data_IF_792712682402
#
_entry.id   IF_792712682402
#
_cell.length_a   1.000
_cell.length_b   1.000
_cell.length_c   1.000
_cell.angle_alpha   90.00
_cell.angle_beta   90.00
_cell.angle_gamma   90.00
#
_symmetry.space_group_name_H-M   'P 1'
#
loop_
_entity.id
_entity.type
_entity.pdbx_description
1 polymer ?
#
# COMPACT_ATOMS: atom_id res chain seq x y z
N UNK A 1 19.42 24.78 -16.61
CA UNK A 1 20.10 24.26 -15.13
C UNK A 1 19.20 23.25 -14.51
N UNK A 2 19.88 22.40 -14.19
CA UNK A 2 19.19 20.83 -13.11
C UNK A 2 18.77 21.47 -11.49
N UNK A 3 17.83 21.49 -10.91
CA UNK A 3 17.67 21.81 -9.92
C UNK A 3 17.44 20.62 -8.98
N UNK A 4 18.20 20.63 -7.83
CA UNK A 4 17.95 19.48 -7.07
C UNK A 4 16.24 19.76 -6.61
N UNK A 5 15.67 18.97 -6.36
CA UNK A 5 14.78 18.32 -5.35
C UNK A 5 14.48 17.41 -4.39
N UNK A 6 13.13 17.52 -4.05
CA UNK A 6 13.36 16.42 -2.71
C UNK A 6 11.87 15.92 -2.80
N UNK A 7 11.40 14.64 -2.90
CA UNK A 7 10.52 14.16 -2.96
C UNK A 7 9.79 14.43 -1.37
N UNK A 8 8.19 14.59 -1.32
CA UNK A 8 7.68 14.67 -0.17
C UNK A 8 6.35 14.71 0.04
N UNK A 9 6.18 13.93 0.67
CA UNK A 9 4.37 13.67 0.24
C UNK A 9 4.05 11.84 1.10
N UNK A 10 3.07 11.44 0.93
CA UNK A 10 2.59 10.44 0.80
C UNK A 10 1.34 9.73 -0.18
N UNK A 11 0.53 8.79 -0.21
CA UNK A 11 0.33 7.92 -1.15
C UNK A 11 -1.51 9.20 -1.87
N UNK A 12 -1.49 10.07 -0.47
CA UNK A 12 -2.73 11.06 -0.89
C UNK A 12 -1.96 12.29 -1.51
N UNK A 13 -1.43 12.62 -0.97
CA UNK A 13 -0.51 13.73 -1.37
C UNK A 13 0.93 14.17 -1.47
N UNK A 14 1.41 14.44 -2.87
CA UNK A 14 3.04 14.35 -3.13
C UNK A 14 3.62 15.63 -3.42
N UNK A 15 4.54 16.33 -3.37
CA UNK A 15 4.97 17.28 -4.37
C UNK A 15 6.88 17.07 -3.99
N UNK A 16 7.35 18.28 -4.95
CA UNK A 16 9.00 18.21 -4.74
C UNK A 16 9.32 19.75 -4.04
N UNK A 17 10.08 19.71 -3.13
CA UNK A 17 10.95 20.95 -2.44
C UNK A 17 12.29 21.11 -3.22
N UNK A 18 12.54 21.98 -3.38
CA UNK A 18 13.71 22.68 -3.68
C UNK A 18 15.11 23.07 -2.71
N UNK A 19 15.80 22.94 -2.73
CA UNK A 19 17.16 23.27 -2.28
C UNK A 19 16.24 24.90 -0.86
N UNK A 20 16.22 25.44 -1.83
CA UNK A 20 15.96 26.77 -1.64
C UNK A 20 14.21 26.88 -0.86
N UNK A 21 13.30 25.71 -0.72
CA UNK A 21 12.43 25.29 -0.14
C UNK A 21 10.94 26.18 -0.91
N UNK A 22 10.92 25.82 -2.34
CA UNK A 22 10.16 26.00 -3.36
C UNK A 22 9.44 24.91 -3.67
N UNK A 23 7.86 25.14 -3.20
CA UNK A 23 7.36 23.74 -3.91
C UNK A 23 6.87 23.24 -5.33
N UNK A 24 7.40 22.49 -5.66
CA UNK A 24 7.07 22.26 -7.22
C UNK A 24 5.92 20.50 -7.18
N UNK A 25 5.28 20.57 -8.19
CA UNK A 25 4.51 19.68 -8.69
C UNK A 25 5.10 19.39 -10.16
N UNK A 26 4.39 17.69 -10.09
CA UNK A 26 4.73 17.41 -11.70
C UNK A 26 3.52 17.88 -12.51
N UNK A 27 3.87 18.39 -13.58
CA UNK A 27 2.62 18.28 -14.69
C UNK A 27 2.16 17.27 -15.61
N UNK A 28 1.18 17.31 -16.56
CA UNK A 28 0.95 16.07 -17.93
C UNK A 28 1.85 16.14 -18.45
N UNK A 29 2.92 17.37 -18.50
CA UNK A 29 4.06 17.23 -19.32
C UNK A 29 4.93 16.22 -19.41
N UNK A 30 5.47 15.79 -17.71
CA UNK A 30 5.99 15.49 -17.12
C UNK A 30 7.24 16.16 -16.50
N UNK A 31 7.43 17.80 -16.38
CA UNK A 31 8.20 18.87 -16.26
C UNK A 31 7.13 19.01 -14.84
N UNK A 32 8.28 19.66 -13.76
CA UNK A 32 8.00 20.24 -12.48
C UNK A 32 7.40 21.49 -12.63
N UNK A 33 6.54 22.36 -12.42
CA UNK A 33 5.91 23.67 -12.18
C UNK A 33 5.67 24.50 -10.48
N UNK A 34 6.10 25.52 -10.58
CA UNK A 34 5.54 25.97 -9.14
C UNK A 34 4.22 25.66 -8.54
N UNK A 35 3.84 25.56 -7.20
CA UNK A 35 2.49 25.26 -6.56
C UNK A 35 2.59 26.01 -5.74
N UNK A 36 1.44 27.01 -5.59
CA UNK A 36 0.95 28.23 -5.01
C UNK A 36 0.50 27.75 -3.32
N UNK A 37 0.20 28.69 -2.71
CA UNK A 37 -0.32 28.36 -1.28
C UNK A 37 -1.51 27.66 -0.95
N UNK A 38 -2.21 28.16 -1.76
CA UNK A 38 -3.77 28.07 -2.03
C UNK A 38 -3.63 26.51 -2.21
N UNK A 39 -2.69 26.11 -3.43
CA UNK A 39 -2.81 24.77 -4.02
C UNK A 39 -2.33 23.47 -2.47
N UNK A 40 -1.56 24.38 -2.18
CA UNK A 40 -1.04 23.16 -0.91
C UNK A 40 -1.53 23.20 0.38
N UNK A 41 -2.22 24.21 0.78
CA UNK A 41 -3.57 24.15 1.34
C UNK A 41 -4.66 23.45 1.44
N UNK A 42 -5.17 23.09 -0.37
CA UNK A 42 -5.93 22.39 -0.74
C UNK A 42 -5.48 20.92 -1.03
N UNK A 43 -4.50 20.23 -1.25
CA UNK A 43 -3.83 19.65 -0.90
C UNK A 43 -4.08 18.60 0.05
N UNK A 44 -3.62 19.33 1.68
CA UNK A 44 -4.24 19.44 2.52
C UNK A 44 -5.26 18.77 3.16
N UNK A 45 -6.28 20.15 2.61
CA UNK A 45 -7.68 19.61 3.52
C UNK A 45 -8.05 18.35 2.41
N UNK A 46 -8.06 18.22 1.18
CA UNK A 46 -8.49 16.60 0.09
C UNK A 46 -8.09 15.88 0.85
N UNK A 47 -6.45 15.64 1.26
CA UNK A 47 -6.25 14.61 2.00
C UNK A 47 -6.84 14.62 3.63
N UNK A 48 -7.08 15.14 4.20
CA UNK A 48 -7.75 15.17 5.67
C UNK A 48 -8.63 14.61 5.05
N UNK A 49 -9.46 15.16 4.33
CA UNK A 49 -10.98 14.71 3.55
C UNK A 49 -10.67 13.47 3.53
N UNK A 50 -10.07 12.75 2.56
CA UNK A 50 -9.80 11.36 2.53
C UNK A 50 -9.48 10.28 3.07
N UNK A 51 -8.43 10.71 4.44
CA UNK A 51 -8.21 10.26 5.48
C UNK A 51 -9.23 9.99 6.80
N UNK A 52 -10.03 10.99 6.05
CA UNK A 52 -11.29 11.12 7.87
C UNK A 52 -12.22 10.23 7.23
N UNK A 53 -12.77 10.19 5.53
CA UNK A 53 -13.13 9.49 4.67
C UNK A 53 -13.06 7.57 4.74
N UNK A 54 -12.03 7.54 4.61
CA UNK A 54 -11.13 5.99 4.99
C UNK A 54 -12.36 5.59 6.18
N UNK A 55 -11.28 6.69 7.16
CA UNK A 55 -11.58 6.07 8.62
C UNK A 55 -12.73 6.00 9.18
N UNK A 56 -14.02 6.83 8.72
CA UNK A 56 -15.12 6.93 8.98
C UNK A 56 -15.80 5.35 8.16
N UNK A 57 -15.60 5.51 7.22
CA UNK A 57 -16.04 4.01 6.41
C UNK A 57 -15.46 2.60 7.16
N UNK A 58 -14.49 2.71 7.33
CA UNK A 58 -14.10 1.28 7.94
C UNK A 58 -14.27 0.96 9.03
N UNK A 59 -14.58 2.32 10.11
CA UNK A 59 -15.87 2.27 11.01
C UNK A 59 -17.19 1.98 10.93
N UNK A 60 -17.64 2.34 10.01
CA UNK A 60 -18.97 2.05 9.37
C UNK A 60 -19.07 0.57 9.10
N UNK A 61 -18.36 0.21 8.18
CA UNK A 61 -18.50 -1.24 7.72
C UNK A 61 -18.22 -2.39 8.81
N UNK A 62 -17.19 -1.92 9.80
CA UNK A 62 -17.41 -3.18 10.87
C UNK A 62 -18.42 -3.00 11.79
N UNK A 63 -19.16 -1.57 12.01
CA UNK A 63 -20.69 -1.49 12.85
C UNK A 63 -21.64 -1.96 11.75
N UNK A 64 -21.66 -2.56 10.96
CA UNK A 64 -23.04 -2.85 10.22
C UNK A 64 -22.65 -4.47 10.38
N UNK A 65 -21.64 -4.84 10.30
CA UNK A 65 -21.17 -6.69 10.32
C UNK A 65 -21.30 -6.81 12.31
N UNK A 66 -21.18 -6.37 13.12
CA UNK A 66 -21.22 -6.06 13.95
C UNK A 66 -22.80 -6.80 14.73
N UNK A 67 -23.90 -5.87 14.28
CA UNK A 67 -25.17 -6.36 14.76
C UNK A 67 -26.23 -7.36 14.89
N UNK A 68 -26.35 -8.14 15.31
CA UNK A 68 -27.65 -8.91 15.83
C UNK A 68 -28.62 -7.86 16.42
N UNK A 69 -30.05 -7.30 15.65
CA UNK A 69 -30.83 -6.44 15.81
C UNK A 69 -30.79 -6.38 17.68
N UNK A 70 -30.76 -5.81 18.44
CA UNK A 70 -31.59 -4.65 19.64
C UNK A 70 -31.63 -3.64 19.53
N UNK A 71 -32.90 -3.59 19.66
CA UNK A 71 -33.19 -1.63 19.65
C UNK A 71 -32.39 -1.41 20.88
N UNK A 72 -32.02 0.75 20.48
CA UNK A 72 -31.65 1.16 21.37
C UNK A 72 -30.98 1.29 22.60
N UNK A 73 -29.67 2.18 22.27
CA UNK A 73 -29.24 3.34 22.97
C UNK A 73 -28.38 4.38 22.51
N UNK A 74 -28.10 5.26 22.89
CA UNK A 74 -27.60 6.62 22.40
C UNK A 74 -25.67 6.20 22.53
N UNK A 75 -25.55 6.02 21.79
CA UNK A 75 -23.78 5.83 21.38
C UNK A 75 -23.12 7.13 20.84
N UNK A 76 -21.99 8.00 22.44
CA UNK A 76 -21.47 8.71 22.12
C UNK A 76 -20.23 7.80 21.25
N UNK A 77 -19.78 8.64 20.22
CA UNK A 77 -18.62 8.36 19.71
C UNK A 77 -17.44 7.53 20.10
N UNK A 78 -17.93 6.55 19.85
CA UNK A 78 -16.94 4.96 20.20
C UNK A 78 -15.98 5.32 19.52
N UNK A 79 -14.34 5.72 19.67
CA UNK A 79 -13.37 4.88 19.18
C UNK A 79 -13.26 3.80 18.57
N UNK A 80 -12.96 3.84 17.19
CA UNK A 80 -13.57 2.30 16.37
C UNK A 80 -12.97 1.73 17.39
N UNK A 81 -13.87 0.23 17.85
CA UNK A 81 -14.02 -0.54 18.82
C UNK A 81 -12.77 -1.01 18.41
N UNK A 82 -11.24 -1.23 18.77
CA UNK A 82 -10.45 -2.18 18.69
C UNK A 82 -10.46 -3.10 17.87
N UNK A 83 -9.85 -3.52 16.75
CA UNK A 83 -9.86 -4.21 15.80
C UNK A 83 -9.73 -5.72 16.26
N UNK A 84 -10.46 -6.58 16.28
CA UNK A 84 -10.76 -8.06 16.98
C UNK A 84 -9.40 -8.15 16.95
N UNK A 85 -8.38 -8.47 17.87
CA UNK A 85 -7.19 -8.39 18.33
C UNK A 85 -7.07 -9.76 18.12
N UNK A 86 -7.73 -10.86 17.68
CA UNK A 86 -7.81 -12.21 17.72
C UNK A 86 -7.32 -12.56 16.47
N UNK A 87 -7.52 -11.56 15.67
CA UNK A 87 -7.21 -12.20 14.20
C UNK A 87 -6.01 -12.48 13.92
N UNK A 88 -5.20 -11.09 14.24
CA UNK A 88 -3.94 -11.05 14.33
C UNK A 88 -3.20 -11.82 15.01
N UNK A 89 -3.59 -13.76 15.64
CA UNK A 89 -2.86 -14.63 16.64
C UNK A 89 -3.11 -15.54 15.57
N UNK A 90 -1.60 -16.55 16.24
CA UNK A 90 -1.77 -17.69 15.63
C UNK A 90 -1.03 -17.58 13.96
N UNK A 91 -1.33 -18.78 13.41
CA UNK A 91 -0.58 -18.72 12.10
C UNK A 91 -1.87 -18.47 11.00
N UNK A 92 -1.34 -17.18 10.60
CA UNK A 92 -2.35 -16.79 9.86
C UNK A 92 -1.48 -16.85 7.97
N UNK A 93 -2.12 -17.09 6.62
CA UNK A 93 -1.54 -16.88 5.53
C UNK A 93 -2.21 -15.55 4.87
N UNK A 94 -1.66 -14.61 4.07
CA UNK A 94 -2.03 -13.67 3.45
C UNK A 94 -1.85 -14.07 1.51
N UNK A 95 -2.15 -13.85 0.76
CA UNK A 95 -2.12 -13.64 -0.63
C UNK A 95 -1.30 -12.55 -1.10
N UNK A 96 -0.11 -12.62 -2.00
CA UNK A 96 0.64 -11.69 -2.30
C UNK A 96 0.48 -11.83 -3.89
N UNK A 97 0.28 -11.06 -4.98
CA UNK A 97 0.27 -11.36 -6.28
C UNK A 97 1.66 -10.59 -6.67
N UNK A 98 2.11 -11.12 -7.61
CA UNK A 98 3.32 -10.72 -8.73
C UNK A 98 2.78 -9.94 -10.05
N UNK A 99 2.63 -8.67 -9.93
CA UNK A 99 2.17 -8.38 -11.15
C UNK A 99 3.02 -7.45 -12.13
N UNK A 100 2.61 -7.33 -12.85
CA UNK A 100 4.12 -6.54 -14.27
C UNK A 100 3.06 -6.10 -15.57
N UNK A 101 3.25 -5.03 -16.22
CA UNK A 101 2.80 -4.34 -16.52
C UNK A 101 2.98 -4.78 -18.33
N UNK A 102 2.08 -4.35 -19.01
CA UNK A 102 2.12 -4.16 -20.39
C UNK A 102 3.70 -3.95 -21.25
N UNK A 103 4.20 -3.06 -20.37
CA UNK A 103 5.25 -1.97 -20.87
C UNK A 103 6.70 -2.43 -20.40
N UNK A 104 6.48 -3.00 -18.52
CA UNK A 104 7.23 -3.15 -17.59
C UNK A 104 7.32 -4.66 -16.69
N UNK A 105 8.60 -5.35 -17.36
CA UNK A 105 8.43 -7.11 -16.71
C UNK A 105 9.51 -6.60 -15.44
N UNK A 106 9.33 -7.59 -14.39
CA UNK A 106 10.30 -8.04 -13.14
C UNK A 106 11.78 -7.85 -13.26
N UNK A 107 12.38 -7.63 -12.93
CA UNK A 107 14.36 -7.46 -13.18
C UNK A 107 14.33 -8.76 -13.54
N UNK A 108 13.76 -9.83 -13.12
CA UNK A 108 14.19 -11.42 -12.66
C UNK A 108 13.50 -12.49 -14.01
N UNK A 109 13.48 -13.58 -14.41
CA UNK A 109 12.64 -14.45 -14.93
C UNK A 109 11.63 -14.85 -13.79
N UNK A 110 10.34 -15.01 -14.13
CA UNK A 110 9.30 -15.63 -13.61
C UNK A 110 9.62 -16.29 -12.31
N UNK A 111 9.94 -17.97 -12.79
CA UNK A 111 10.71 -18.27 -11.55
C UNK A 111 11.63 -17.63 -10.38
N UNK A 112 12.67 -17.00 -11.23
CA UNK A 112 13.31 -16.28 -9.86
C UNK A 112 12.94 -15.22 -9.03
N UNK A 113 11.69 -14.66 -9.60
CA UNK A 113 10.93 -13.51 -8.76
C UNK A 113 10.19 -14.00 -8.15
N UNK A 114 9.32 -15.17 -8.46
CA UNK A 114 8.43 -15.89 -7.19
C UNK A 114 9.60 -16.23 -5.67
N UNK A 115 11.05 -16.93 -6.37
CA UNK A 115 11.70 -17.48 -5.10
C UNK A 115 12.31 -16.31 -4.59
N UNK A 116 12.49 -14.89 -5.57
CA UNK A 116 13.10 -14.30 -4.32
C UNK A 116 11.85 -13.55 -3.27
N UNK A 117 10.60 -13.39 -3.67
CA UNK A 117 9.94 -12.75 -3.15
C UNK A 117 8.96 -13.82 -1.98
N UNK A 118 9.48 -15.13 -2.17
CA UNK A 118 9.26 -16.28 -1.29
C UNK A 118 10.47 -16.35 -0.26
N UNK A 119 11.63 -16.23 -0.63
CA UNK A 119 12.27 -15.70 0.48
C UNK A 119 12.29 -14.26 1.43
N UNK A 120 12.44 -13.68 0.73
CA UNK A 120 11.96 -11.87 1.58
C UNK A 120 11.08 -11.92 2.19
N UNK A 121 9.65 -12.80 1.82
CA UNK A 121 8.36 -12.47 3.09
C UNK A 121 8.52 -13.96 3.68
N UNK A 122 8.76 -15.19 3.35
CA UNK A 122 8.53 -15.94 4.31
C UNK A 122 9.92 -16.63 4.67
N UNK A 123 11.05 -16.26 4.33
CA UNK A 123 12.49 -17.65 4.79
C UNK A 123 13.06 -16.76 6.37
N UNK A 124 12.60 -17.76 7.05
CA UNK A 124 13.22 -17.66 8.72
C UNK A 124 15.31 -17.14 8.27
N UNK A 125 15.24 -15.68 9.16
CA UNK A 125 16.59 -15.97 8.89
C UNK A 125 16.99 -14.74 7.59
N UNK A 126 16.51 -14.43 6.93
CA UNK A 126 16.34 -13.74 5.52
C UNK A 126 17.47 -12.73 5.56
N UNK A 127 18.82 -12.80 4.88
CA UNK A 127 19.95 -11.90 5.47
C UNK A 127 20.52 -11.48 3.98
N UNK A 128 19.70 -11.25 3.01
CA UNK A 128 20.32 -10.81 1.56
C UNK A 128 19.63 -9.48 1.62
N UNK A 129 20.88 -8.43 0.98
CA UNK A 129 20.63 -7.59 0.73
C UNK A 129 20.44 -6.23 1.83
N UNK A 130 20.99 -7.25 3.07
CA UNK A 130 21.25 -6.37 4.32
C UNK A 130 20.10 -6.69 4.90
N UNK A 131 19.23 -7.16 4.78
CA UNK A 131 18.15 -7.53 5.37
C UNK A 131 18.48 -8.18 7.34
N UNK A 132 17.87 -7.63 8.16
CA UNK A 132 17.64 -8.56 9.82
C UNK A 132 16.73 -9.48 9.56
N UNK A 133 16.23 -9.54 8.57
CA UNK A 133 15.22 -11.01 8.64
C UNK A 133 14.14 -11.02 7.17
N UNK A 134 13.20 -11.88 7.55
CA UNK A 134 12.16 -11.88 6.67
C UNK A 134 10.81 -11.02 7.39
N UNK A 135 9.94 -10.64 6.09
CA UNK A 135 8.77 -10.12 6.47
C UNK A 135 8.05 -11.05 7.76
N UNK A 136 8.28 -12.52 7.95
CA UNK A 136 7.73 -13.16 8.85
C UNK A 136 8.12 -13.11 9.95
N UNK A 137 9.47 -12.98 10.18
CA UNK A 137 10.20 -12.89 10.95
C UNK A 137 10.38 -11.38 11.40
N UNK A 138 9.72 -10.32 10.77
CA UNK A 138 9.14 -8.89 11.32
C UNK A 138 8.21 -8.94 12.34
N UNK A 139 6.95 -9.64 11.48
CA UNK A 139 5.81 -9.37 12.42
C UNK A 139 5.54 -10.36 13.81
N UNK A 140 6.56 -11.69 13.36
CA UNK A 140 6.88 -12.35 14.59
C UNK A 140 7.37 -12.22 15.78
N UNK A 141 8.70 -11.29 15.66
CA UNK A 141 9.14 -10.69 16.51
C UNK A 141 8.38 -9.61 17.11
N UNK A 142 7.82 -8.88 16.42
CA UNK A 142 7.36 -7.43 16.88
C UNK A 142 5.80 -8.25 17.60
N UNK A 143 5.41 -9.11 17.04
CA UNK A 143 4.76 -9.81 17.97
C UNK A 143 4.55 -10.74 19.21
N UNK A 144 6.17 -10.77 19.79
CA UNK A 144 6.44 -12.00 20.02
C UNK A 144 6.29 -13.24 20.06
N UNK A 145 6.32 -13.83 18.98
CA UNK A 145 5.71 -14.84 18.72
C UNK A 145 4.10 -15.39 18.68
N UNK A 146 3.39 -14.27 18.73
CA UNK A 146 1.99 -14.57 18.89
C UNK A 146 1.20 -14.58 17.68
N UNK A 147 2.20 -13.47 16.41
CA UNK A 147 1.37 -13.72 15.27
C UNK A 147 2.14 -14.09 14.42
N UNK A 148 1.66 -15.45 13.71
CA UNK A 148 2.60 -16.25 12.72
C UNK A 148 2.17 -15.97 11.19
N UNK A 149 2.48 -15.14 10.43
CA UNK A 149 2.30 -14.44 9.24
C UNK A 149 3.00 -15.06 8.36
N UNK A 150 2.27 -15.96 7.80
CA UNK A 150 3.20 -16.51 6.14
C UNK A 150 2.36 -16.09 5.42
N UNK A 151 2.92 -15.69 3.68
CA UNK A 151 2.43 -15.65 2.35
C UNK A 151 2.51 -16.28 1.66
N UNK A 152 1.34 -16.77 0.49
CA UNK A 152 1.16 -17.52 -0.53
C UNK A 152 1.92 -16.59 -1.94
N UNK A 153 2.81 -16.62 -2.67
CA UNK A 153 3.27 -15.61 -3.47
C UNK A 153 2.76 -16.39 -5.18
N UNK A 154 2.34 -15.82 -5.70
CA UNK A 154 1.07 -16.15 -6.29
C UNK A 154 1.60 -15.25 -7.77
N UNK A 155 1.85 -15.75 -9.14
CA UNK A 155 2.09 -15.40 -10.00
C UNK A 155 3.09 -15.05 -11.02
N UNK A 156 3.97 -14.77 -11.77
CA UNK A 156 3.53 -12.88 -11.94
C UNK A 156 2.30 -13.28 -13.07
N UNK A 157 1.67 -12.42 -12.89
CA UNK A 157 0.39 -11.92 -13.71
C UNK A 157 0.76 -10.64 -14.72
N UNK A 158 0.09 -10.57 -15.84
CA UNK A 158 0.52 -9.70 -16.60
C UNK A 158 -1.30 -9.15 -16.74
N UNK A 159 -0.86 -7.85 -15.98
CA UNK A 159 -2.35 -6.66 -16.72
C UNK A 159 -1.68 -5.50 -17.52
N UNK A 160 -2.85 -5.10 -17.94
CA UNK A 160 -3.16 -4.85 -19.94
C UNK A 160 -2.74 -3.28 -20.18
N UNK A 161 -2.49 -2.41 -19.03
CA UNK A 161 -1.93 -1.79 -19.26
C UNK A 161 -0.57 -1.00 -18.96
N UNK A 162 -0.22 -0.06 -19.00
CA UNK A 162 1.71 0.82 -18.89
C UNK A 162 1.44 0.68 -17.07
N UNK A 163 2.81 0.91 -16.83
CA UNK A 163 2.93 1.17 -15.72
C UNK A 163 2.47 3.00 -15.38
N UNK A 164 2.61 3.60 -16.12
CA UNK A 164 2.10 5.31 -16.21
C UNK A 164 0.56 5.86 -16.35
N UNK A 165 0.11 4.18 -17.01
CA UNK A 165 -1.26 4.01 -17.08
C UNK A 165 -2.19 4.21 -15.48
N UNK A 166 -1.30 2.94 -14.83
CA UNK A 166 -2.15 2.91 -13.57
C UNK A 166 -1.70 3.46 -12.35
N UNK A 167 -0.49 4.40 -12.37
CA UNK A 167 0.25 5.29 -11.74
C UNK A 167 -0.43 6.78 -12.10
N UNK A 168 -1.05 6.84 -12.87
CA UNK A 168 -1.26 8.26 -13.41
C UNK A 168 -0.50 9.52 -12.92
N UNK A 169 -1.00 10.95 -13.21
CA UNK A 169 -0.26 12.23 -12.80
C UNK A 169 -1.85 11.98 -11.56
N UNK A 170 -0.38 12.30 -10.32
CA UNK A 170 -1.28 12.42 -9.19
C UNK A 170 -2.27 13.38 -8.72
N UNK A 171 -3.35 13.04 -8.22
CA UNK A 171 -4.64 13.44 -7.54
C UNK A 171 -4.76 14.58 -7.92
N UNK A 172 -3.85 15.33 -6.96
CA UNK A 172 -3.47 16.73 -6.85
C UNK A 172 -3.36 17.25 -7.96
N UNK A 173 -3.12 17.31 -8.83
CA UNK A 173 -3.11 17.61 -10.20
C UNK A 173 -4.11 17.85 -11.26
N UNK A 174 -4.80 17.03 -10.71
CA UNK A 174 -6.47 16.74 -11.77
C UNK A 174 -6.46 15.69 -12.43
N UNK A 175 -5.38 14.90 -12.15
CA UNK A 175 -5.24 13.30 -12.75
C UNK A 175 -5.80 11.95 -11.48
N UNK A 176 -6.37 11.04 -12.77
CA UNK A 176 -6.95 10.26 -11.87
C UNK A 176 -5.68 8.91 -12.18
N UNK A 177 -5.57 8.42 -10.76
CA UNK A 177 -4.29 7.37 -11.02
C UNK A 177 -5.48 6.02 -11.28
N UNK A 178 -5.52 5.33 -11.66
CA UNK A 178 -5.88 3.84 -11.40
C UNK A 178 -5.73 2.68 -10.81
N UNK A 179 -5.41 3.00 -9.63
CA UNK A 179 -4.67 2.09 -8.99
C UNK A 179 -6.05 1.04 -8.86
N UNK A 180 -7.11 1.15 -8.19
CA UNK A 180 -8.44 -0.18 -8.17
C UNK A 180 -8.31 -0.69 -9.20
N UNK A 181 -8.35 -0.01 -10.41
CA UNK A 181 -8.44 -0.96 -11.81
C UNK A 181 -7.14 -1.92 -11.70
N UNK A 182 -5.95 -1.35 -11.25
CA UNK A 182 -4.40 -2.23 -11.52
C UNK A 182 -4.90 -3.33 -10.60
N UNK A 183 -5.45 -3.32 -9.03
CA UNK A 183 -5.43 -3.95 -8.46
C UNK A 183 -6.74 -5.26 -9.12
N UNK A 184 -7.77 -4.48 -9.35
CA UNK A 184 -8.78 -5.29 -9.60
C UNK A 184 -8.52 -6.47 -10.88
N UNK A 185 -7.59 -5.63 -11.97
CA UNK A 185 -7.23 -6.68 -12.98
C UNK A 185 -6.09 -7.53 -12.63
N UNK A 186 -5.08 -7.26 -11.37
CA UNK A 186 -4.13 -8.21 -10.96
C UNK A 186 -4.61 -9.06 -10.22
N UNK A 187 -5.79 -9.18 -9.31
CA UNK A 187 -6.24 -9.83 -8.70
C UNK A 187 -7.14 -11.18 -9.69
N UNK A 188 -8.28 -10.61 -10.69
CA UNK A 188 -9.04 -11.34 -11.58
C UNK A 188 -7.96 -12.54 -12.04
N UNK A 189 -6.80 -11.68 -12.80
CA UNK A 189 -5.69 -12.29 -13.79
C UNK A 189 -5.06 -13.42 -12.70
N UNK A 190 -5.06 -13.38 -11.81
CA UNK A 190 -4.14 -14.01 -10.67
C UNK A 190 -5.25 -15.08 -10.47
N UNK A 191 -6.41 -14.74 -10.73
CA UNK A 191 -7.77 -16.15 -9.67
C UNK A 191 -7.82 -17.00 -10.87
N UNK A 192 -7.75 -16.53 -12.52
CA UNK A 192 -7.95 -16.73 -13.49
C UNK A 192 -6.91 -18.07 -14.09
N UNK A 193 -5.19 -17.55 -13.70
CA UNK A 193 -4.02 -18.38 -13.81
C UNK A 193 -4.17 -19.79 -12.85
N UNK A 194 -3.87 -19.11 -11.67
CA UNK A 194 -3.66 -20.01 -10.08
C UNK A 194 -4.71 -20.81 -10.03
N UNK A 195 -5.59 -20.80 -9.67
CA UNK A 195 -7.27 -21.38 -9.11
C UNK A 195 -7.05 -21.26 -8.03
N UNK A 196 -7.08 -20.09 -7.27
CA UNK A 196 -7.17 -19.89 -5.70
C UNK A 196 -8.14 -19.65 -4.93
N UNK A 197 -7.92 -20.43 -4.16
CA UNK A 197 -9.01 -20.69 -3.00
C UNK A 197 -8.80 -19.22 -2.02
N UNK A 198 -9.98 -18.66 -1.91
CA UNK A 198 -9.73 -17.38 -1.14
C UNK A 198 -10.57 -16.83 -0.16
N UNK A 199 -10.91 -18.29 -0.24
CA UNK A 199 -11.36 -18.20 1.83
C UNK A 199 -10.50 -18.87 2.71
N UNK A 200 -9.34 -18.82 2.17
CA UNK A 200 -8.45 -19.18 2.73
C UNK A 200 -7.68 -17.88 3.65
N UNK A 201 -7.93 -17.06 3.22
CA UNK A 201 -7.88 -15.87 3.27
C UNK A 201 -8.58 -14.90 4.48
N UNK A 202 -9.61 -15.28 4.46
CA UNK A 202 -10.86 -14.81 5.42
C UNK A 202 -10.63 -15.47 6.63
N UNK A 203 -9.43 -14.40 7.74
CA UNK A 203 -9.00 -15.15 8.84
C UNK A 203 -9.88 -15.00 9.87
N UNK A 204 -10.84 -14.62 10.08
CA UNK A 204 -11.91 -14.51 11.21
C UNK A 204 -13.67 -15.24 10.54
N UNK A 205 -13.95 -15.71 9.19
CA UNK A 205 -15.11 -16.01 9.45
C UNK A 205 -16.15 -15.09 8.71
N UNK A 206 -15.65 -13.70 8.47
CA UNK A 206 -16.60 -12.69 8.40
C UNK A 206 -17.37 -12.45 6.47
N UNK A 207 -16.48 -13.30 5.69
CA UNK A 207 -17.07 -13.51 4.75
C UNK A 207 -16.05 -12.37 4.03
N UNK A 208 -14.86 -12.00 4.32
CA UNK A 208 -13.79 -10.99 3.81
C UNK A 208 -12.73 -11.00 3.78
N UNK A 209 -11.74 -10.66 2.77
CA UNK A 209 -10.79 -11.35 2.13
C UNK A 209 -10.01 -10.15 3.43
N UNK A 210 -9.01 -10.50 4.21
CA UNK A 210 -8.26 -9.05 5.29
C UNK A 210 -7.25 -8.03 4.44
N UNK A 211 -6.90 -8.73 3.51
CA UNK A 211 -5.56 -8.12 2.07
C UNK A 211 -5.51 -8.94 1.69
N UNK A 212 -5.52 -8.33 0.07
CA UNK A 212 -4.59 -8.37 -0.55
C UNK A 212 -3.73 -7.78 -1.14
N UNK A 213 -2.03 -8.28 -1.09
CA UNK A 213 -1.15 -7.67 -1.30
C UNK A 213 -0.34 -7.85 -3.19
N UNK A 214 -0.38 -6.23 -3.63
CA UNK A 214 0.20 -6.42 -4.83
C UNK A 214 1.35 -5.93 -5.06
N UNK A 215 2.87 -6.77 -5.10
CA UNK A 215 3.96 -6.50 -5.81
C UNK A 215 3.79 -6.08 -7.30
N UNK A 216 4.19 -5.13 -7.42
CA UNK A 216 4.65 -4.59 -9.24
C UNK A 216 5.88 -4.76 -9.46
N UNK A 217 5.78 -5.01 -10.70
CA UNK A 217 7.14 -4.67 -11.17
C UNK A 217 7.40 -3.45 -11.66
N UNK A 218 9.01 -3.11 -11.58
CA UNK A 218 9.89 -1.62 -11.74
C UNK A 218 9.84 -0.96 -10.50
N UNK A 219 9.71 0.42 -10.63
CA UNK A 219 9.80 1.55 -9.54
C UNK A 219 8.62 1.86 -9.11
N UNK A 220 8.61 2.29 -8.08
CA UNK A 220 8.04 2.94 -7.02
C UNK A 220 8.12 4.75 -7.21
N UNK A 221 7.19 5.12 -7.20
CA UNK A 221 7.35 7.24 -7.01
C UNK A 221 7.81 7.31 -5.89
N UNK A 222 6.84 6.79 -4.81
CA UNK A 222 7.57 7.28 -3.23
C UNK A 222 9.16 6.86 -2.69
N UNK A 223 10.01 6.35 -3.80
CA UNK A 223 11.32 6.17 -3.64
C UNK A 223 12.53 6.92 -4.87
N UNK A 224 11.45 7.71 -5.44
CA UNK A 224 12.12 8.91 -6.21
C UNK A 224 11.75 8.17 -7.84
N UNK A 225 11.13 6.79 -7.86
CA UNK A 225 10.93 6.58 -9.28
C UNK A 225 10.47 7.14 -10.57
N UNK A 226 10.46 6.78 -11.54
CA UNK A 226 9.56 8.25 -12.73
C UNK A 226 8.13 8.58 -12.21
N UNK A 227 7.95 9.81 -12.38
CA UNK A 227 6.78 10.38 -12.64
C UNK A 227 5.72 9.31 -13.15
N UNK A 228 4.87 9.16 -12.74
CA UNK A 228 3.45 8.75 -13.07
C UNK A 228 4.23 6.86 -13.05
N UNK A 229 4.81 6.17 -12.24
CA UNK A 229 4.92 5.35 -11.67
C UNK A 229 3.55 5.12 -10.68
N UNK A 230 2.75 3.98 -10.17
CA UNK A 230 2.54 3.48 -8.93
C UNK A 230 3.34 4.11 -7.34
N UNK A 231 2.81 4.99 -6.23
CA UNK A 231 2.87 5.09 -5.03
C UNK A 231 2.45 3.64 -4.45
N UNK A 232 3.55 3.41 -3.60
CA UNK A 232 3.12 2.21 -2.53
C UNK A 232 2.42 2.83 -1.82
N UNK A 233 1.15 1.63 -1.37
CA UNK A 233 0.22 2.38 -0.68
C UNK A 233 -1.03 1.42 -0.20
N UNK A 234 -1.51 1.48 0.60
CA UNK A 234 -3.06 0.63 1.45
C UNK A 234 -4.01 1.34 1.63
N UNK A 235 -5.28 0.33 0.63
CA UNK A 235 -6.74 1.28 0.56
C UNK A 235 -7.38 0.03 0.57
N UNK A 236 -9.19 0.62 -0.01
CA UNK A 236 -9.67 -0.28 -0.20
C UNK A 236 -10.01 0.18 -1.81
N UNK A 237 -10.92 -1.09 -2.54
CA UNK A 237 -11.10 -0.53 -3.74
C UNK A 237 -12.65 -0.26 -3.86
N UNK A 238 -13.49 -0.12 -3.04
CA UNK A 238 -14.47 1.07 -2.94
C UNK A 238 -14.07 2.35 -2.79
N UNK A 239 -13.11 2.61 -1.80
CA UNK A 239 -12.75 4.25 -1.91
C UNK A 239 -11.91 4.66 -3.29
N UNK A 240 -10.82 3.87 -3.74
CA UNK A 240 -11.09 3.71 -4.80
C UNK A 240 -12.12 4.36 -5.98
N UNK A 241 -12.98 4.07 -6.04
CA UNK A 241 -14.20 3.75 -6.93
C UNK A 241 -14.74 5.32 -6.56
N UNK A 242 -14.57 5.71 -5.18
CA UNK A 242 -15.07 6.90 -4.99
C UNK A 242 -14.38 8.37 -5.98
N UNK A 243 -13.14 7.65 -6.03
CA UNK A 243 -12.66 8.84 -7.08
C UNK A 243 -12.74 8.26 -8.35
N UNK A 244 -13.77 7.80 -8.57
CA UNK A 244 -13.75 7.01 -10.11
C UNK A 244 -13.07 6.34 -10.97
N UNK A 245 -12.43 5.52 -9.73
CA UNK A 245 -11.39 4.26 -10.62
C UNK A 245 -11.99 2.86 -10.02
N UNK A 246 -11.87 1.90 -11.22
CA UNK A 246 -12.47 0.31 -11.22
C UNK A 246 -14.26 1.07 -10.57
N UNK A 247 -14.18 -0.56 -9.93
CA UNK A 247 -15.95 -1.32 -9.75
C UNK A 247 -15.72 -0.99 -8.50
N UNK A 248 -14.96 -0.89 -7.14
CA UNK A 248 -15.40 -1.47 -5.82
C UNK A 248 -15.04 -2.76 -5.92
N UNK A 249 -14.94 -3.20 -4.67
CA UNK A 249 -14.98 -4.37 -4.38
C UNK A 249 -15.71 -5.68 -4.97
N UNK A 250 -15.18 -6.91 -4.90
CA UNK A 250 -16.17 -8.03 -5.67
C UNK A 250 -16.06 -8.99 -4.69
N UNK A 251 -16.64 -10.12 -4.77
CA UNK A 251 -16.14 -11.50 -4.45
C UNK A 251 -15.94 -12.43 -5.50
N UNK A 252 -14.69 -13.41 -4.93
CA UNK A 252 -14.28 -14.43 -5.37
C UNK A 252 -14.24 -15.54 -4.18
N UNK A 253 -15.23 -16.94 -4.75
CA UNK A 253 -14.99 -17.81 -3.80
C UNK A 253 -16.12 -17.86 -2.65
N UNK A 254 -17.10 -16.71 -2.83
CA UNK A 254 -17.70 -16.59 -1.64
C UNK A 254 -17.63 -15.68 -0.65
N UNK A 255 -16.17 -14.72 -0.75
CA UNK A 255 -15.72 -14.49 -0.27
C UNK A 255 -15.37 -12.64 -0.71
N UNK A 256 -15.40 -11.55 0.03
CA UNK A 256 -15.40 -10.50 -0.41
C UNK A 256 -14.12 -9.43 -0.52
N UNK A 257 -13.62 -9.22 -1.61
CA UNK A 257 -11.92 -8.55 -1.73
C UNK A 257 -12.38 -7.30 -1.82
N UNK A 258 -11.29 -6.48 -1.03
CA UNK A 258 -11.55 -5.07 -0.67
C UNK A 258 -10.34 -4.44 -0.30
N UNK A 259 -10.33 -5.23 0.81
CA UNK A 259 -8.83 -4.47 1.37
C UNK A 259 -7.70 -5.24 0.67
N UNK A 260 -6.15 -3.84 0.11
CA UNK A 260 -5.28 -4.03 -0.69
C UNK A 260 -3.99 -2.97 -0.06
N UNK A 261 -2.98 -3.77 -0.18
CA UNK A 261 -1.38 -2.67 -0.65
C UNK A 261 -1.00 -2.86 -1.55
N UNK A 262 -0.35 -2.39 -1.91
CA UNK A 262 0.87 -2.56 -3.01
C UNK A 262 2.07 -1.96 -2.83
N UNK A 263 3.20 -2.32 -3.63
CA UNK A 263 4.46 -1.88 -3.44
C UNK A 263 5.10 -2.54 -4.60
N UNK A 264 6.74 -1.71 -4.94
CA UNK A 264 7.46 -1.50 -5.84
C UNK A 264 8.63 -2.88 -6.10
N UNK A 265 8.93 -3.41 -6.86
CA UNK A 265 10.03 -4.15 -6.97
C UNK A 265 11.50 -3.52 -6.80
N UNK A 266 11.44 -2.66 -7.56
CA UNK A 266 12.51 -1.74 -7.31
C UNK A 266 12.95 -0.68 -6.78
N UNK A 267 14.02 -0.56 -5.90
CA UNK A 267 14.45 0.83 -5.42
C UNK A 267 14.88 2.05 -6.05
N UNK A 268 14.51 3.37 -6.26
CA UNK A 268 15.07 4.10 -6.48
C UNK A 268 14.46 4.61 -7.96
N UNK A 269 14.79 4.82 -9.00
CA UNK A 269 14.48 5.43 -10.57
C UNK A 269 15.43 4.97 -11.50
N UNK A 270 16.35 3.74 -11.16
CA UNK A 270 17.42 3.06 -11.55
C UNK A 270 18.18 2.10 -11.03
N UNK A 271 18.81 1.24 -12.21
CA UNK A 271 19.57 -0.06 -11.10
C UNK A 271 18.56 -1.23 -11.42
N UNK A 272 18.90 -2.39 -10.35
CA UNK A 272 18.36 -3.51 -10.15
C UNK A 272 18.39 -3.92 -8.66
N UNK A 273 18.24 -2.97 -7.90
CA UNK A 273 18.42 -3.01 -6.22
C UNK A 273 17.05 -3.00 -5.60
N UNK A 274 16.64 -4.53 -5.16
CA UNK A 274 15.35 -4.93 -4.85
C UNK A 274 15.08 -3.55 -3.78
N UNK A 275 13.64 -3.69 -4.07
CA UNK A 275 12.88 -2.67 -2.80
C UNK A 275 12.93 -3.36 -1.35
N UNK A 276 13.57 -2.67 -0.56
CA UNK A 276 13.45 -3.31 1.09
C UNK A 276 12.03 -3.70 1.31
N UNK A 277 12.35 -4.45 2.62
CA UNK A 277 11.10 -5.50 3.32
C UNK A 277 10.86 -3.77 4.42
N UNK A 278 10.70 -2.63 4.38
CA UNK A 278 10.42 -1.95 5.28
C UNK A 278 9.27 -0.86 4.64
N UNK A 279 8.85 -1.02 3.23
CA UNK A 279 7.53 -0.50 2.84
C UNK A 279 6.65 -1.76 2.68
N UNK A 280 6.87 -3.19 2.45
CA UNK A 280 5.81 -3.87 2.43
C UNK A 280 5.29 -4.16 3.68
N UNK A 281 6.02 -4.04 5.21
CA UNK A 281 5.86 -4.06 6.10
C UNK A 281 4.97 -2.86 6.55
N UNK A 282 5.18 -1.61 6.20
CA UNK A 282 4.77 -0.37 6.33
C UNK A 282 3.17 -0.40 5.68
N UNK A 283 3.20 -0.58 4.87
CA UNK A 283 1.32 -1.10 4.01
C UNK A 283 0.97 -2.24 4.11
N UNK A 284 1.32 -3.12 4.65
CA UNK A 284 0.68 -4.26 5.42
C UNK A 284 0.02 -4.17 6.38
N UNK A 285 0.90 -3.68 7.24
CA UNK A 285 0.36 -3.10 8.73
C UNK A 285 -0.82 -1.71 8.85
N UNK A 286 -1.44 -1.26 7.59
CA UNK A 286 -2.55 -0.37 7.98
C UNK A 286 -3.43 -1.25 7.17
N UNK A 287 -3.80 -2.51 7.22
CA UNK A 287 -4.44 -4.01 7.18
C UNK A 287 -5.24 -4.42 8.93
N UNK A 288 -3.82 -4.09 9.65
CA UNK A 288 -4.35 -3.89 11.09
C UNK A 288 -4.68 -3.33 11.86
N UNK A 289 -4.65 -2.26 11.03
CA UNK A 289 -5.45 -0.69 12.02
C UNK A 289 -4.78 0.40 12.46
N UNK A 290 -3.41 0.08 12.19
CA UNK A 290 -2.25 0.61 12.32
C UNK A 290 -2.40 2.19 11.31
N UNK A 291 -2.50 3.74 11.60
CA UNK A 291 -2.56 4.73 11.19
C UNK A 291 -1.34 5.08 11.21
N UNK A 292 -0.75 5.90 9.76
CA UNK A 292 0.68 6.79 9.47
C UNK A 292 0.76 7.24 10.55
N UNK A 293 2.16 7.44 11.62
CA UNK A 293 2.32 7.83 12.03
C UNK A 293 3.57 9.40 12.04
N UNK A 294 3.53 9.39 10.74
CA UNK A 294 4.23 10.99 10.44
C UNK A 294 3.77 11.77 10.73
N UNK A 295 4.20 13.26 10.17
CA UNK A 295 2.90 14.31 10.23
C UNK A 295 2.48 14.78 8.92
N UNK A 296 1.40 14.02 8.88
CA UNK A 296 0.13 14.04 7.93
C UNK A 296 -0.49 14.92 7.09
N UNK A 297 -0.63 16.39 8.21
CA UNK A 297 -0.59 17.41 8.04
C UNK A 297 0.62 18.44 7.51
N UNK A 298 1.78 17.99 7.38
CA UNK A 298 2.79 19.05 7.15
C UNK A 298 3.03 20.32 7.73
N UNK A 299 2.75 19.99 9.19
CA UNK A 299 2.78 21.46 10.23
C UNK A 299 4.43 20.82 10.68
N UNK A 300 5.57 20.49 10.42
CA UNK A 300 6.53 20.39 10.89
C UNK A 300 6.64 19.52 12.37
N UNK A 301 5.50 19.10 12.91
CA UNK A 301 4.80 18.49 14.12
C UNK A 301 5.93 17.14 14.29
N UNK A 302 6.87 17.57 15.08
CA UNK A 302 8.06 16.62 15.81
C UNK A 302 6.84 14.92 15.74
N UNK A 303 7.77 13.56 15.17
CA UNK A 303 6.47 12.32 14.94
C UNK A 303 8.23 11.55 15.36
N UNK A 304 7.84 10.36 15.78
CA UNK A 304 8.72 9.01 15.98
C UNK A 304 9.89 8.90 14.85
N UNK A 305 9.89 9.52 13.59
CA UNK A 305 10.61 9.88 12.67
C UNK A 305 11.13 8.14 12.60
N UNK A 306 12.27 8.06 12.21
CA UNK A 306 13.13 6.90 11.76
C UNK A 306 13.17 5.62 12.76
N UNK A 307 12.05 5.92 14.03
CA UNK A 307 11.73 5.43 15.04
C UNK A 307 10.99 4.06 14.64
N UNK A 308 9.93 4.86 13.97
CA UNK A 308 8.80 4.23 13.81
C UNK A 308 8.50 3.87 12.56
N UNK A 309 7.66 2.23 12.18
CA UNK A 309 7.40 1.56 10.84
C UNK A 309 6.32 2.49 10.00
N UNK A 310 5.33 2.64 10.87
CA UNK A 310 4.34 3.68 10.59
C UNK A 310 4.87 5.11 9.81
N UNK A 311 6.17 5.20 10.33
CA UNK A 311 6.76 7.05 10.19
C UNK A 311 8.15 7.11 9.10
N UNK A 312 9.13 7.26 9.13
CA UNK A 312 10.13 7.38 8.01
C UNK A 312 10.75 5.81 9.02
N UNK A 313 10.52 5.27 9.41
CA UNK A 313 11.10 3.98 9.66
C UNK A 313 11.04 2.80 8.72
N UNK A 314 10.42 2.62 8.04
CA UNK A 314 10.32 2.02 6.75
C UNK A 314 11.06 2.15 5.81
N UNK A 315 12.05 3.63 5.67
CA UNK A 315 13.09 3.65 4.83
C UNK A 315 14.30 3.35 5.35
N UNK A 316 14.23 2.58 6.96
CA UNK A 316 15.58 2.88 7.05
C UNK A 316 16.31 1.88 7.20
N UNK A 317 17.76 1.83 7.01
CA UNK A 317 19.04 1.02 6.43
C UNK A 317 19.18 1.04 4.95
N UNK A 318 19.96 0.19 3.97
CA UNK A 318 20.42 0.11 2.36
C UNK A 318 18.77 -0.15 2.03
N UNK A 319 18.11 0.50 1.23
CA UNK A 319 17.19 0.28 0.49
C UNK A 319 15.46 0.16 1.77
N UNK A 320 15.54 0.56 2.92
CA UNK A 320 14.29 0.90 3.39
C UNK A 320 14.24 -1.09 4.12
N UNK A 321 15.46 -1.72 4.22
CA UNK A 321 15.55 -2.72 4.78
C UNK A 321 16.15 -2.87 6.37
#
# INVERSE_FOLDING_TARGET
TAVEVTLVGDEYAHYYITRNGRTLAPRADGKLAPVSAVQIANMAFLRQTAMANAMQRLSFARQAKAAPATKGRNTLCRLPSIVDKTIFRGSKKAPVILAYFSDKKFSKSDEQIVKFYDNVLNKEGFNEYGAAGSVHDYFKDMSRGVFDLTFDIIGPVKVSKSATYYGGPSVIMGGTDHIGEFITEAVKNADAAYDIDWSKYDWDGDGEVEQVFVLYAGYGQATGGPTGTIWPNAWTLDEATANNDGNGGFSLDGVFINQYACSNELYQSSGSTPMGLGVFCHEFSHCMGLPDMYDTNYSNTPTMGDWDLLASGSYNGPNGI
#
